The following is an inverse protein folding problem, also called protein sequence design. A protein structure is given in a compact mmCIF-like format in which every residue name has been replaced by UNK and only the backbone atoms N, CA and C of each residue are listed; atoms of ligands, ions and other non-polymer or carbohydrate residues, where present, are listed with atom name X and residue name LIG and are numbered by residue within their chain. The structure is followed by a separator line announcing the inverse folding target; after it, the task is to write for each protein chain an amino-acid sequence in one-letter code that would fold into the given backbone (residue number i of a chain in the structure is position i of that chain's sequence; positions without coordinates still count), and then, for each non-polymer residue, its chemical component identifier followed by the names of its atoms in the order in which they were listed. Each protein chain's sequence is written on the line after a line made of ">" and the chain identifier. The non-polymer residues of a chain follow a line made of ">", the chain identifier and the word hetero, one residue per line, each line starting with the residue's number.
data_IF_471239255702
#
_entry.id   IF_471239255702
#
_cell.length_a   1.000
_cell.length_b   1.000
_cell.length_c   1.000
_cell.angle_alpha   90.00
_cell.angle_beta   90.00
_cell.angle_gamma   90.00
#
_symmetry.space_group_name_H-M   'P 1'
#
loop_
_entity.id
_entity.type
_entity.pdbx_description
1 polymer ?
#
# COMPACT_ATOMS: atom_id res chain seq x y z
N UNK A 1 -34.51 -2.63 -0.05
CA UNK A 1 -33.94 -3.93 0.71
C UNK A 1 -32.85 -4.42 0.07
N UNK A 2 -32.20 -3.72 1.01
CA UNK A 2 -30.51 -4.07 0.44
C UNK A 2 -30.10 -5.73 -0.30
N UNK A 3 -29.46 -5.77 -1.72
CA UNK A 3 -29.41 -6.90 -2.41
C UNK A 3 -27.77 -6.40 -2.26
N UNK A 4 -27.24 -7.72 -2.53
CA UNK A 4 -25.36 -7.78 -2.01
C UNK A 4 -24.97 -8.10 -3.26
N UNK A 5 -25.27 -7.05 -4.78
CA UNK A 5 -25.02 -6.97 -6.07
C UNK A 5 -23.83 -7.57 -6.36
N UNK A 6 -22.43 -8.01 -5.66
CA UNK A 6 -21.49 -8.10 -5.99
C UNK A 6 -20.57 -8.90 -4.82
N UNK A 7 -19.90 -9.85 -5.06
CA UNK A 7 -19.60 -11.12 -4.25
C UNK A 7 -17.75 -10.70 -4.14
N UNK A 8 -17.54 -9.38 -3.10
CA UNK A 8 -16.13 -9.17 -2.62
C UNK A 8 -15.94 -9.76 -1.29
N UNK A 9 -14.71 -10.74 -1.34
CA UNK A 9 -14.01 -11.12 -0.39
C UNK A 9 -13.63 -10.37 0.72
N UNK A 10 -13.36 -11.20 2.01
CA UNK A 10 -12.87 -10.43 3.27
C UNK A 10 -11.40 -9.36 2.66
N UNK A 11 -11.07 -10.32 2.39
CA UNK A 11 -9.61 -9.85 2.34
C UNK A 11 -9.63 -8.88 1.15
N UNK A 12 -10.23 -9.44 0.38
CA UNK A 12 -10.08 -8.07 -1.30
C UNK A 12 -10.39 -6.63 -0.14
N UNK A 13 -11.67 -6.62 0.12
CA UNK A 13 -12.20 -5.43 0.99
C UNK A 13 -10.64 -4.77 1.84
N UNK A 14 -9.98 -5.59 3.33
CA UNK A 14 -9.01 -5.46 4.03
C UNK A 14 -7.69 -5.07 3.01
N UNK A 15 -7.85 -5.81 1.51
CA UNK A 15 -6.30 -5.51 0.67
C UNK A 15 -6.33 -3.47 0.25
N UNK A 16 -7.83 -3.64 -0.14
CA UNK A 16 -8.10 -2.27 -0.81
C UNK A 16 -7.92 -1.39 -0.06
N UNK A 17 -8.31 -1.48 1.06
CA UNK A 17 -8.15 -0.38 2.12
C UNK A 17 -6.72 -0.11 2.55
N UNK A 18 -6.20 -0.90 2.88
CA UNK A 18 -4.82 -0.87 3.12
C UNK A 18 -3.36 -0.69 1.74
N UNK A 19 -3.79 -0.83 0.85
CA UNK A 19 -2.95 -0.87 -0.44
C UNK A 19 -3.21 0.66 -0.95
N UNK A 20 -4.85 1.26 -1.14
CA UNK A 20 -4.59 2.38 -1.14
C UNK A 20 -3.88 3.22 -0.55
N UNK A 21 -4.05 3.51 0.71
CA UNK A 21 -3.59 4.58 1.74
C UNK A 21 -1.59 3.90 1.80
N UNK A 22 -1.20 2.65 1.68
CA UNK A 22 0.08 2.75 1.73
C UNK A 22 0.81 3.25 0.48
N UNK A 23 0.34 3.06 -1.03
CA UNK A 23 0.93 3.16 -2.24
C UNK A 23 0.37 4.63 -2.13
N UNK A 24 -0.42 5.35 -1.82
CA UNK A 24 -0.35 7.08 -1.67
C UNK A 24 0.49 7.33 -0.93
N UNK A 25 0.93 7.10 0.55
CA UNK A 25 1.96 7.48 1.25
C UNK A 25 3.43 6.98 0.40
N UNK A 26 3.31 5.70 -0.16
CA UNK A 26 5.17 5.64 -0.98
C UNK A 26 5.18 6.62 -2.20
N UNK A 27 3.83 6.89 -2.65
CA UNK A 27 4.17 8.39 -3.99
C UNK A 27 4.47 9.52 -2.90
N UNK A 28 3.87 10.04 -1.69
CA UNK A 28 4.33 10.98 -1.16
C UNK A 28 5.83 11.30 -0.68
N UNK A 29 6.52 9.66 -0.39
CA UNK A 29 7.74 9.47 -0.24
C UNK A 29 8.85 9.51 -1.14
N UNK A 30 8.34 9.04 -2.95
CA UNK A 30 8.98 9.29 -3.76
C UNK A 30 8.96 10.49 -4.41
N UNK A 31 7.96 11.59 -4.44
CA UNK A 31 8.02 12.61 -4.61
C UNK A 31 9.13 13.84 -3.67
N UNK A 32 9.05 13.22 -2.62
CA UNK A 32 9.88 14.24 -1.67
C UNK A 32 8.61 15.16 -0.58
N UNK A 33 7.74 14.53 -0.52
CA UNK A 33 6.97 15.41 0.67
C UNK A 33 7.34 14.76 1.90
N UNK A 34 7.42 13.34 2.23
CA UNK A 34 7.89 12.94 3.19
C UNK A 34 8.95 12.66 3.41
N UNK A 35 9.73 12.99 4.36
CA UNK A 35 11.62 12.96 4.36
C UNK A 35 12.17 11.77 4.65
N UNK A 36 11.22 11.02 5.42
CA UNK A 36 12.20 9.66 5.96
C UNK A 36 11.01 8.33 6.33
N UNK A 37 11.31 6.98 5.63
CA UNK A 37 9.95 6.47 6.07
C UNK A 37 9.77 6.42 7.01
N UNK A 38 10.46 6.84 8.51
CA UNK A 38 10.50 6.90 10.01
C UNK A 38 8.81 7.54 10.00
N UNK A 39 9.23 8.70 9.80
CA UNK A 39 8.00 9.87 9.64
C UNK A 39 6.58 9.30 9.03
N UNK A 40 7.10 8.76 8.16
CA UNK A 40 6.00 8.16 6.90
C UNK A 40 4.92 7.03 8.11
N UNK A 41 5.48 6.28 8.31
CA UNK A 41 4.94 4.95 9.67
C UNK A 41 4.76 5.35 10.72
N UNK A 42 5.29 6.23 11.19
CA UNK A 42 4.83 6.94 12.32
C UNK A 42 3.59 7.71 12.64
N UNK A 43 3.76 8.62 11.24
CA UNK A 43 2.63 9.75 10.78
C UNK A 43 1.69 8.94 10.26
N UNK A 44 1.97 7.54 9.42
CA UNK A 44 0.61 6.91 9.01
C UNK A 44 -0.01 6.33 10.29
N UNK A 45 0.33 5.53 11.17
CA UNK A 45 -0.29 5.13 12.59
C UNK A 45 -0.99 6.25 13.20
N UNK A 46 -0.19 7.58 13.25
CA UNK A 46 -0.95 8.56 14.63
C UNK A 46 -1.86 9.21 13.77
N UNK A 47 -1.22 9.44 12.43
CA UNK A 47 -1.94 10.82 12.32
C UNK A 47 -3.29 10.17 11.63
N UNK A 48 -3.18 9.04 10.63
CA UNK A 48 -4.62 8.73 9.64
C UNK A 48 -5.35 7.66 10.50
N UNK A 49 -4.54 6.86 11.09
CA UNK A 49 -5.38 5.78 11.86
C UNK A 49 -5.12 4.36 11.00
N UNK A 50 -3.75 4.47 10.41
CA UNK A 50 -3.12 3.26 10.10
C UNK A 50 -3.21 1.71 10.98
N UNK A 51 -3.23 0.74 10.29
CA UNK A 51 -3.13 -0.59 10.60
C UNK A 51 -1.73 -0.82 11.71
N UNK A 52 -1.81 -0.64 13.44
CA UNK A 52 -0.49 -0.40 13.67
C UNK A 52 0.13 -1.32 13.44
N UNK A 53 -0.50 -2.34 13.43
CA UNK A 53 -0.10 -3.93 13.61
C UNK A 53 1.09 -4.48 12.98
N UNK A 54 0.84 -3.98 11.37
CA UNK A 54 1.79 -3.61 10.28
C UNK A 54 3.06 -3.13 10.80
N UNK A 55 3.22 -2.28 11.79
CA UNK A 55 4.67 -1.00 11.65
C UNK A 55 4.91 0.26 10.80
N UNK A 56 3.11 0.13 9.78
CA UNK A 56 3.05 1.55 9.24
C UNK A 56 3.01 1.58 7.62
N UNK A 57 2.11 2.10 6.88
CA UNK A 57 1.85 2.51 5.73
C UNK A 57 3.30 1.69 4.94
N UNK A 58 4.11 2.68 4.53
CA UNK A 58 5.29 1.43 3.86
C UNK A 58 6.42 0.74 4.60
N UNK A 59 6.14 0.01 5.49
CA UNK A 59 6.68 -1.24 6.66
C UNK A 59 5.35 -2.41 6.45
N UNK A 60 3.95 -1.74 6.18
CA UNK A 60 3.00 -2.68 5.54
C UNK A 60 3.10 -3.34 3.94
N UNK A 61 3.97 -2.28 3.35
CA UNK A 61 4.39 -3.30 1.61
C UNK A 61 5.75 -4.13 2.09
N UNK A 62 6.31 -3.65 2.74
CA UNK A 62 7.67 -4.41 2.92
C UNK A 62 7.77 -6.04 4.18
N UNK A 63 6.67 -6.19 4.74
CA UNK A 63 5.94 -7.03 5.57
C UNK A 63 4.89 -7.98 4.72
N UNK A 64 4.53 -7.45 3.67
CA UNK A 64 4.09 -8.17 2.74
C UNK A 64 5.11 -8.76 1.85
N UNK A 65 5.69 -8.65 1.83
CA UNK A 65 6.87 -8.78 0.78
C UNK A 65 6.35 -8.24 -0.56
N UNK A 66 8.25 -7.25 -0.99
CA UNK A 66 7.84 -6.32 -1.96
C UNK A 66 7.46 -6.44 -3.61
N UNK A 67 7.66 -7.78 -3.62
CA UNK A 67 7.55 -8.35 -5.04
C UNK A 67 6.02 -8.98 -4.96
N UNK A 68 5.26 -9.20 -4.03
CA UNK A 68 3.75 -9.52 -3.84
C UNK A 68 3.26 -8.09 -3.68
N UNK A 69 3.63 -7.51 -3.18
CA UNK A 69 3.06 -6.09 -2.52
C UNK A 69 2.77 -4.98 -4.42
N UNK A 70 4.17 -5.65 -4.91
CA UNK A 70 4.08 -5.03 -6.51
C UNK A 70 2.72 -5.83 -7.35
N UNK A 71 3.02 -6.92 -7.23
CA UNK A 71 2.09 -7.27 -7.89
C UNK A 71 0.77 -7.87 -7.40
N UNK A 72 0.42 -7.61 -6.27
CA UNK A 72 -0.87 -7.33 -5.75
C UNK A 72 -1.60 -5.84 -6.06
N UNK A 73 -0.59 -4.82 -5.42
CA UNK A 73 -1.22 -3.69 -6.05
C UNK A 73 -1.38 -3.42 -7.76
N UNK A 74 -0.95 -4.10 -8.80
CA UNK A 74 -1.37 -4.46 -10.17
C UNK A 74 -2.65 -5.00 -10.17
N UNK A 75 -2.53 -5.90 -9.51
CA UNK A 75 -3.83 -6.95 -9.75
C UNK A 75 -5.28 -6.02 -9.10
N UNK A 76 -4.82 -5.14 -8.37
CA UNK A 76 -5.42 -3.96 -7.77
C UNK A 76 -5.86 -3.04 -8.58
N UNK A 77 -5.01 -2.45 -9.40
CA UNK A 77 -5.25 -1.52 -10.44
C UNK A 77 -5.87 -1.91 -11.73
N UNK A 78 -6.27 -3.78 -11.95
CA UNK A 78 -6.41 -4.12 -12.84
C UNK A 78 -7.85 -4.20 -13.00
N UNK A 79 -8.07 -4.36 -11.75
CA UNK A 79 -9.58 -4.54 -11.09
C UNK A 79 -10.67 -3.50 -10.62
N UNK A 80 -9.78 -2.28 -10.30
CA UNK A 80 -10.38 -1.41 -9.99
C UNK A 80 -9.96 0.17 -9.71
N UNK A 81 -8.75 0.05 -10.65
CA UNK A 81 -8.84 1.28 -11.19
C UNK A 81 -7.19 2.17 -10.82
N UNK A 82 -6.96 3.18 -11.28
CA UNK A 82 -5.42 3.54 -11.28
C UNK A 82 -5.15 4.03 -9.90
N UNK A 83 -5.67 4.11 -8.99
CA UNK A 83 -5.66 4.28 -7.62
C UNK A 83 -4.72 3.47 -6.91
N UNK A 84 -4.62 2.34 -7.37
CA UNK A 84 -3.71 1.36 -7.13
C UNK A 84 -2.90 1.04 -7.53
N UNK A 85 -2.19 2.07 -8.75
CA UNK A 85 -0.62 1.63 -9.45
C UNK A 85 0.26 1.74 -8.81
N UNK A 86 1.24 0.75 -9.17
CA UNK A 86 2.45 0.57 -8.10
C UNK A 86 3.26 1.97 -8.07
N UNK A 87 3.63 2.79 -7.14
CA UNK A 87 4.77 3.45 -7.63
C UNK A 87 6.35 2.73 -8.35
N UNK A 88 7.18 3.78 -8.70
CA UNK A 88 7.58 3.88 -9.73
C UNK A 88 9.01 3.23 -8.46
N UNK A 89 9.15 3.73 -7.20
CA UNK A 89 10.10 3.31 -6.14
C UNK A 89 10.08 1.58 -6.18
N UNK A 90 8.22 1.55 -5.70
CA UNK A 90 7.72 -0.08 -5.43
C UNK A 90 8.61 -1.26 -6.62
N UNK A 91 8.20 -0.41 -7.62
CA UNK A 91 8.32 -1.70 -9.15
C UNK A 91 10.29 -1.92 -8.91
N UNK A 92 10.43 -0.73 -8.69
CA UNK A 92 12.38 -0.37 -8.52
C UNK A 92 12.46 -1.19 -7.52
N UNK A 93 11.97 -1.54 -6.25
CA UNK A 93 12.80 -2.18 -4.83
C UNK A 93 12.61 -3.20 -5.40
N UNK A 94 11.18 -3.62 -6.07
CA UNK A 94 11.19 -5.48 -6.09
C UNK A 94 12.08 -5.92 -7.06
N UNK A 95 12.21 -5.64 -8.63
CA UNK A 95 13.42 -5.62 -9.42
C UNK A 95 14.68 -6.05 -8.83
N UNK A 96 14.69 -5.41 -7.90
CA UNK A 96 15.95 -5.13 -6.49
C UNK A 96 16.28 -6.23 -5.85
N UNK A 97 14.96 -7.14 -5.17
CA UNK A 97 14.57 -7.52 -4.14
C UNK A 97 15.12 -6.89 -2.92
N UNK A 98 14.42 -5.75 -2.64
CA UNK A 98 15.03 -5.02 -1.83
C UNK A 98 13.91 -4.02 -0.67
N UNK A 99 14.15 -4.13 0.42
CA UNK A 99 13.19 -3.30 1.35
C UNK A 99 13.20 -1.79 0.91
N UNK A 100 12.25 -0.82 1.08
CA UNK A 100 12.48 0.29 1.14
C UNK A 100 12.56 0.80 2.44
N UNK A 101 13.80 1.24 2.54
CA UNK A 101 14.31 1.96 3.23
C UNK A 101 14.43 3.94 3.77
#
# INVERSE_FOLDING_TARGET
>A
RWQKDHDISEQDMIDRILFVQALDTLRCYEEGVLESVIDANVGSIFGIGYAPWTGGAIQFLNQYGIDKAQKRAEELAAKYGERFTPPTLLKTKAEQKQNIQ
#
